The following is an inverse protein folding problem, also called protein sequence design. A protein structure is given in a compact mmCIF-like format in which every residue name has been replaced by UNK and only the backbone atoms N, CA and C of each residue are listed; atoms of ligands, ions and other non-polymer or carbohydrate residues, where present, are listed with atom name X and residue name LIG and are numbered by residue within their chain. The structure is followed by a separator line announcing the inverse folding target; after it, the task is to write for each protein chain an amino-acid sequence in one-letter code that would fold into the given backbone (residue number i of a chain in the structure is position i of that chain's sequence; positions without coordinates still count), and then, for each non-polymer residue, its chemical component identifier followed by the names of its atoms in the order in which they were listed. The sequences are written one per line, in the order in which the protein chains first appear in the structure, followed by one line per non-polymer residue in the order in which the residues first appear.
data_IF_652498895571
#
_entry.id   IF_652498895571
#
_cell.length_a   1.000
_cell.length_b   1.000
_cell.length_c   1.000
_cell.angle_alpha   90.00
_cell.angle_beta   90.00
_cell.angle_gamma   90.00
#
_symmetry.space_group_name_H-M   'P 1'
#
loop_
_entity.id
_entity.type
_entity.pdbx_description
1 polymer ?
#
# COMPACT_ATOMS: atom_id res chain seq x y z
N UNK A 1 25.81 -16.27 -9.93
CA UNK A 1 25.27 -16.53 -8.68
C UNK A 1 24.39 -14.89 -8.86
N UNK A 2 23.02 -14.82 -8.50
CA UNK A 2 22.50 -13.13 -8.95
C UNK A 2 23.15 -12.74 -7.33
N UNK A 3 24.11 -11.49 -7.36
CA UNK A 3 24.29 -10.44 -5.91
C UNK A 3 22.96 -10.08 -5.81
N UNK A 4 21.96 -10.67 -4.30
CA UNK A 4 20.92 -10.01 -3.48
C UNK A 4 21.18 -9.13 -2.84
N UNK A 5 20.52 -7.51 -2.98
CA UNK A 5 20.79 -6.81 -1.68
C UNK A 5 19.80 -7.46 -0.64
N UNK A 6 21.02 -7.28 0.72
CA UNK A 6 20.37 -7.19 1.80
C UNK A 6 18.56 -6.32 1.52
N UNK A 7 17.59 -6.69 2.44
CA UNK A 7 16.69 -5.60 2.95
C UNK A 7 16.01 -5.57 3.70
N UNK A 8 15.96 -4.85 5.08
CA UNK A 8 15.22 -4.73 6.34
C UNK A 8 14.09 -5.03 6.42
N UNK A 9 13.70 -5.58 7.39
CA UNK A 9 11.69 -5.80 7.01
C UNK A 9 11.59 -5.56 8.46
N UNK A 10 10.46 -4.43 8.24
CA UNK A 10 9.86 -3.76 9.96
C UNK A 10 8.70 -4.39 9.59
N UNK A 11 7.89 -4.77 10.92
CA UNK A 11 6.34 -4.85 11.19
C UNK A 11 6.11 -3.92 11.75
N UNK A 12 5.04 -2.64 11.42
CA UNK A 12 4.46 -2.11 12.92
C UNK A 12 3.35 -2.39 13.06
N UNK A 13 2.99 -3.39 12.99
CA UNK A 13 1.90 -3.69 13.45
C UNK A 13 0.61 -2.92 13.21
N UNK A 14 -0.31 -2.33 14.28
CA UNK A 14 -1.43 -1.58 14.18
C UNK A 14 -0.88 -0.57 14.44
N UNK A 15 -0.80 0.40 13.71
CA UNK A 15 0.21 1.76 13.85
C UNK A 15 -0.93 3.07 12.88
N UNK A 16 -0.75 4.28 14.10
CA UNK A 16 -1.09 5.52 13.68
C UNK A 16 -0.91 6.04 12.52
N UNK A 17 -1.53 6.38 11.53
CA UNK A 17 -0.94 6.65 10.12
C UNK A 17 0.12 8.59 10.16
N UNK A 18 -0.38 9.38 11.15
CA UNK A 18 0.54 10.10 11.52
C UNK A 18 2.07 9.68 12.09
N UNK A 19 1.79 8.90 12.57
CA UNK A 19 2.97 8.29 13.42
C UNK A 19 4.30 7.20 12.17
N UNK A 20 3.60 6.57 11.57
CA UNK A 20 3.69 5.51 10.30
C UNK A 20 4.64 6.76 9.31
N UNK A 21 3.88 8.03 8.88
CA UNK A 21 4.26 8.83 8.03
C UNK A 21 5.80 9.64 8.39
N UNK A 22 5.22 9.62 9.90
CA UNK A 22 7.10 10.66 10.67
C UNK A 22 8.04 9.73 10.57
N UNK A 23 7.75 8.23 11.06
CA UNK A 23 9.38 7.53 10.55
C UNK A 23 9.00 7.25 9.18
N UNK A 24 8.75 7.22 8.44
CA UNK A 24 8.90 7.21 6.65
C UNK A 24 9.67 8.87 6.37
N UNK A 25 9.38 9.52 6.89
CA UNK A 25 9.96 10.42 6.24
C UNK A 25 11.69 10.65 7.18
N UNK A 26 11.90 10.15 8.15
CA UNK A 26 13.12 10.28 9.12
C UNK A 26 13.82 9.05 8.29
N UNK A 27 13.20 7.80 7.78
CA UNK A 27 14.24 6.86 7.27
C UNK A 27 14.58 7.47 5.88
N UNK A 28 13.68 7.73 4.94
CA UNK A 28 13.93 8.74 3.36
C UNK A 28 14.77 9.36 3.56
N UNK A 29 15.20 10.78 5.24
CA UNK A 29 16.24 11.33 5.16
C UNK A 29 17.21 10.52 5.87
N UNK A 30 17.12 9.34 6.30
CA UNK A 30 18.62 8.95 6.08
C UNK A 30 19.18 8.18 4.62
N UNK A 31 18.25 7.55 4.36
CA UNK A 31 19.03 7.06 2.78
C UNK A 31 18.93 7.75 2.18
N UNK A 32 18.60 9.24 1.99
CA UNK A 32 19.26 10.63 1.53
C UNK A 32 21.08 10.82 1.95
N UNK A 33 21.02 10.89 2.79
CA UNK A 33 22.61 10.84 3.52
C UNK A 33 23.00 9.26 3.33
N UNK A 34 22.49 8.76 2.68
CA UNK A 34 23.86 7.34 2.76
C UNK A 34 24.04 6.56 3.51
N UNK A 35 22.71 6.68 4.63
CA UNK A 35 22.58 5.96 6.05
C UNK A 35 21.70 5.37 5.99
N UNK A 36 21.56 4.14 6.55
CA UNK A 36 20.29 3.08 6.34
C UNK A 36 20.53 2.26 5.67
N UNK A 37 19.64 0.98 5.56
CA UNK A 37 19.34 0.33 4.56
C UNK A 37 18.30 0.52 3.78
N UNK A 38 18.04 -0.67 2.43
CA UNK A 38 16.76 -0.36 1.57
C UNK A 38 15.76 -1.39 2.78
N UNK A 39 14.58 -0.51 2.93
CA UNK A 39 13.72 -1.76 4.02
C UNK A 39 12.23 -2.02 3.64
N UNK A 40 11.39 -3.04 3.72
CA UNK A 40 10.48 -3.01 3.43
C UNK A 40 9.71 -3.23 5.03
N UNK A 41 8.81 -2.12 5.45
CA UNK A 41 7.55 -2.03 6.06
C UNK A 41 6.45 -2.42 5.90
N UNK A 42 5.62 -3.45 6.99
CA UNK A 42 4.49 -3.83 6.28
C UNK A 42 3.93 -3.17 8.08
N UNK A 43 2.51 -2.91 8.05
CA UNK A 43 1.59 -1.91 8.39
C UNK A 43 0.20 -2.28 8.62
N UNK A 44 -0.75 -2.05 9.58
CA UNK A 44 -2.27 -1.99 9.03
C UNK A 44 -2.37 -0.31 9.92
N UNK A 45 -3.11 -0.09 9.74
CA UNK A 45 -4.14 1.37 10.16
C UNK A 45 -4.80 1.37 10.94
N UNK A 46 -5.30 2.24 11.57
CA UNK A 46 -7.14 2.74 12.00
C UNK A 46 -7.57 3.14 11.09
N UNK A 47 -8.98 3.48 10.97
CA UNK A 47 -9.69 4.40 10.15
C UNK A 47 -9.13 5.19 9.71
N UNK A 48 -8.37 5.50 8.46
CA UNK A 48 -8.00 6.72 7.70
C UNK A 48 -8.23 7.14 6.37
N UNK A 49 -8.35 8.00 6.18
CA UNK A 49 -8.68 8.57 4.23
C UNK A 49 -7.38 9.42 4.21
N UNK A 50 -6.64 9.12 3.12
CA UNK A 50 -5.87 9.72 2.80
C UNK A 50 -6.03 10.52 1.62
N UNK A 51 -5.55 11.46 1.22
CA UNK A 51 -5.64 12.85 -0.40
C UNK A 51 -4.56 12.19 -0.68
N UNK A 52 -4.32 12.12 -1.79
CA UNK A 52 -3.04 12.13 -2.22
C UNK A 52 -3.01 13.77 -3.01
N UNK A 53 -1.74 13.31 -3.87
CA UNK A 53 -1.32 15.18 -4.84
C UNK A 53 -2.32 15.45 -5.81
N UNK A 54 -3.13 14.39 -6.16
CA UNK A 54 -4.44 15.17 -7.04
C UNK A 54 -5.74 14.82 -6.34
N UNK A 55 -5.50 14.77 -4.90
CA UNK A 55 -6.87 14.58 -4.18
C UNK A 55 -7.81 15.70 -4.07
N UNK A 56 -8.84 16.03 -3.96
CA UNK A 56 -9.69 17.20 -3.60
C UNK A 56 -10.81 17.04 -2.58
N UNK A 57 -11.16 17.92 -1.95
CA UNK A 57 -12.63 17.52 -1.51
C UNK A 57 -13.62 16.94 -1.68
N UNK A 58 -13.89 17.02 -3.76
CA UNK A 58 -14.72 16.67 -4.71
C UNK A 58 -14.69 14.83 -3.79
N UNK A 59 -13.49 14.49 -3.81
CA UNK A 59 -13.31 12.69 -3.79
C UNK A 59 -13.84 12.41 -2.29
N UNK A 60 -14.45 12.94 -1.57
CA UNK A 60 -15.04 13.17 0.42
C UNK A 60 -16.43 12.69 -0.28
N UNK A 61 -17.05 11.83 0.63
CA UNK A 61 -18.62 11.76 0.15
C UNK A 61 -19.76 12.92 1.82
N UNK A 62 -18.30 13.51 2.70
CA UNK A 62 -19.07 13.80 3.12
C UNK A 62 -17.58 15.22 3.77
N UNK A 63 -18.53 16.31 4.58
CA UNK A 63 -17.78 17.30 5.05
C UNK A 63 -16.47 17.00 6.02
N UNK A 64 -15.19 17.34 6.25
CA UNK A 64 -14.21 16.88 6.93
C UNK A 64 -14.62 16.61 8.43
N UNK A 65 -15.31 17.92 9.09
CA UNK A 65 -15.96 17.44 10.53
C UNK A 65 -16.45 15.89 10.62
N UNK A 66 -17.37 15.31 9.58
CA UNK A 66 -17.89 14.10 9.78
C UNK A 66 -17.01 12.89 9.96
N UNK A 67 -15.55 13.02 9.51
CA UNK A 67 -14.59 12.08 9.43
C UNK A 67 -14.42 12.08 10.93
N UNK A 68 -13.92 13.32 11.46
CA UNK A 68 -13.50 13.18 12.48
C UNK A 68 -14.30 12.57 14.21
N UNK A 69 -16.01 12.76 13.66
CA UNK A 69 -17.08 12.37 14.68
C UNK A 69 -17.03 10.50 14.25
N UNK A 70 -16.79 10.18 13.00
CA UNK A 70 -17.05 8.92 12.94
C UNK A 70 -15.42 8.32 13.29
N UNK A 71 -14.47 8.88 13.86
CA UNK A 71 -13.19 8.52 14.91
C UNK A 71 -12.72 7.88 13.32
N UNK A 72 -12.72 8.49 12.12
CA UNK A 72 -11.75 8.64 10.78
C UNK A 72 -10.61 9.19 10.54
N UNK A 73 -9.41 9.05 10.63
CA UNK A 73 -8.51 10.20 10.39
C UNK A 73 -8.57 10.34 9.08
N UNK A 74 -8.69 12.17 8.37
CA UNK A 74 -7.93 12.42 7.55
C UNK A 74 -7.06 13.42 7.46
N UNK A 75 -6.12 12.89 5.96
CA UNK A 75 -5.01 13.46 5.87
C UNK A 75 -4.74 13.66 4.75
N UNK A 76 -4.27 14.84 4.51
CA UNK A 76 -3.61 15.72 2.89
C UNK A 76 -2.05 15.15 3.23
N UNK A 77 -1.27 14.07 2.07
CA UNK A 77 -0.17 13.55 2.20
C UNK A 77 0.45 13.99 0.45
N UNK A 78 1.25 13.90 0.47
CA UNK A 78 2.75 13.76 -0.66
C UNK A 78 2.51 12.38 -2.04
N UNK A 79 1.94 11.44 -1.47
CA UNK A 79 1.70 10.34 -2.37
C UNK A 79 1.42 10.73 -3.33
N UNK A 80 1.66 9.36 -4.87
CA UNK A 80 0.38 9.96 -5.72
C UNK A 80 -0.76 9.50 -5.62
N UNK A 81 -1.85 10.06 -6.82
CA UNK A 81 -3.28 9.41 -6.53
C UNK A 81 -4.38 10.12 -6.10
N UNK A 82 -5.13 10.23 -5.72
CA UNK A 82 -6.65 10.59 -5.36
C UNK A 82 -6.84 10.11 -3.90
N UNK A 83 -8.17 10.21 -3.39
CA UNK A 83 -8.44 9.49 -2.22
C UNK A 83 -8.19 8.07 -2.20
N UNK A 84 -7.61 7.47 -1.09
CA UNK A 84 -7.83 6.01 -0.18
C UNK A 84 -8.01 5.52 0.99
N UNK A 85 -8.68 4.67 1.49
CA UNK A 85 -8.93 4.34 2.95
C UNK A 85 -8.41 3.38 3.51
N UNK A 86 -8.01 3.49 4.56
CA UNK A 86 -6.91 2.41 5.66
C UNK A 86 -8.01 1.87 6.65
N UNK A 87 -7.88 0.92 7.36
CA UNK A 87 -8.41 0.54 8.43
C UNK A 87 -7.84 -1.16 8.57
N UNK A 88 -8.19 -1.62 10.02
CA UNK A 88 -7.93 -3.12 10.33
C UNK A 88 -7.90 -4.12 9.50
N UNK A 89 -6.85 -5.00 9.22
CA UNK A 89 -7.23 -6.00 8.58
C UNK A 89 -6.94 -5.40 6.95
N UNK A 90 -6.31 -4.81 6.72
CA UNK A 90 -5.65 -4.00 4.97
C UNK A 90 -4.23 -4.16 5.47
N UNK A 91 -3.66 -5.16 4.63
CA UNK A 91 -2.07 -4.77 4.46
C UNK A 91 -1.81 -3.66 4.05
N UNK A 92 -0.98 -2.57 4.57
CA UNK A 92 0.14 -1.55 3.88
C UNK A 92 1.11 -1.86 3.92
N UNK A 93 1.77 -2.14 2.57
CA UNK A 93 3.50 -2.11 2.68
C UNK A 93 4.35 -0.68 2.19
N UNK A 94 4.87 -0.23 2.75
CA UNK A 94 6.36 0.43 2.25
C UNK A 94 7.36 0.54 1.67
N UNK A 95 8.02 0.50 0.56
CA UNK A 95 8.81 0.56 0.53
C UNK A 95 10.01 1.14 0.60
N UNK A 96 11.34 1.65 1.62
CA UNK A 96 11.87 2.72 1.68
C UNK A 96 13.10 2.37 1.10
N UNK A 97 13.46 2.23 -0.23
CA UNK A 97 14.39 1.59 -0.89
C UNK A 97 14.85 2.90 -2.11
N UNK A 98 16.21 2.50 -2.38
CA UNK A 98 16.52 3.09 -3.07
C UNK A 98 16.46 2.38 -4.71
N UNK A 99 15.51 3.04 -5.51
CA UNK A 99 15.62 2.08 -7.15
C UNK A 99 16.77 2.26 -7.91
N UNK A 100 17.38 1.07 -8.44
CA UNK A 100 18.58 0.89 -9.09
C UNK A 100 18.09 1.47 -10.47
N UNK A 101 16.78 0.92 -10.65
CA UNK A 101 16.63 1.25 -11.94
C UNK A 101 15.58 2.45 -11.46
N UNK A 102 16.05 3.64 -12.52
CA UNK A 102 15.29 5.13 -12.60
C UNK A 102 14.21 4.32 -13.62
N UNK A 103 13.21 3.80 -13.38
CA UNK A 103 11.77 3.52 -14.13
C UNK A 103 10.81 3.53 -13.21
N UNK A 104 10.12 4.24 -13.16
CA UNK A 104 9.06 4.92 -12.26
C UNK A 104 7.83 3.72 -12.27
N UNK A 105 7.59 3.48 -14.02
CA UNK A 105 6.47 2.29 -14.48
C UNK A 105 6.79 0.87 -13.94
N UNK A 106 8.14 0.78 -14.25
CA UNK A 106 8.67 -0.61 -14.05
C UNK A 106 8.47 -1.10 -12.60
N UNK A 107 9.14 0.07 -11.94
CA UNK A 107 9.05 -0.48 -10.15
C UNK A 107 7.38 -0.26 -9.69
N UNK A 108 6.59 0.15 -10.35
CA UNK A 108 4.55 0.29 -9.99
C UNK A 108 4.85 -1.09 -10.54
N UNK A 109 4.72 -1.58 -11.83
CA UNK A 109 4.52 -2.69 -12.53
C UNK A 109 4.55 -3.69 -11.83
N UNK A 110 6.00 -3.59 -11.59
CA UNK A 110 6.57 -4.99 -10.53
C UNK A 110 6.35 -5.60 -9.01
N UNK A 111 5.98 -4.27 -8.11
CA UNK A 111 5.32 -3.98 -7.05
C UNK A 111 4.01 -4.51 -6.84
N UNK A 112 3.21 -4.34 -8.34
CA UNK A 112 1.89 -4.72 -8.05
C UNK A 112 1.95 -5.87 -8.63
N UNK A 113 2.88 -6.50 -9.47
CA UNK A 113 2.52 -8.10 -10.01
C UNK A 113 3.46 -8.84 -8.08
N UNK A 114 3.86 -8.12 -7.33
CA UNK A 114 4.10 -8.60 -6.22
C UNK A 114 2.59 -9.26 -5.62
N UNK A 115 1.56 -8.62 -5.40
CA UNK A 115 0.13 -8.48 -4.68
C UNK A 115 -0.69 -9.83 -5.57
N UNK A 116 -0.22 -9.67 -6.88
CA UNK A 116 -0.91 -10.48 -8.39
C UNK A 116 -0.42 -11.70 -7.64
N UNK A 117 0.97 -12.53 -7.25
CA UNK A 117 1.64 -13.04 -6.94
C UNK A 117 0.68 -13.65 -5.53
N UNK A 118 0.82 -12.94 -4.57
CA UNK A 118 -0.01 -13.02 -3.42
C UNK A 118 -1.11 -13.58 -3.28
N UNK A 119 -2.06 -13.03 -4.36
CA UNK A 119 -3.71 -13.53 -4.49
C UNK A 119 -3.53 -15.06 -5.24
N UNK A 120 -2.53 -14.94 -5.70
CA UNK A 120 -2.74 -16.27 -6.26
C UNK A 120 -2.35 -17.69 -5.82
N UNK A 121 -1.47 -17.25 -4.72
CA UNK A 121 -1.47 -18.09 -3.82
C UNK A 121 -2.60 -18.55 -2.65
N UNK A 122 -3.71 -18.02 -3.02
CA UNK A 122 -4.59 -17.69 -1.74
C UNK A 122 -6.00 -18.33 -3.04
N UNK A 123 -5.20 -18.59 -4.27
CA UNK A 123 -6.57 -19.19 -5.38
C UNK A 123 -7.50 -17.62 -6.34
N UNK A 124 -6.77 -16.48 -6.19
CA UNK A 124 -7.85 -15.57 -6.09
C UNK A 124 -7.12 -14.90 -7.24
N UNK A 125 -7.54 -14.53 -8.94
CA UNK A 125 -7.19 -13.85 -9.90
C UNK A 125 -6.91 -12.60 -9.97
N UNK A 126 -5.54 -11.88 -9.58
CA UNK A 126 -5.78 -10.44 -9.68
C UNK A 126 -5.18 -10.09 -10.69
N UNK A 127 -5.24 -9.03 -11.30
CA UNK A 127 -4.77 -8.47 -12.51
C UNK A 127 -4.76 -6.45 -12.80
N UNK A 128 -3.86 -5.96 -13.65
CA UNK A 128 -3.35 -4.66 -13.56
C UNK A 128 -4.46 -4.19 -14.70
N UNK A 129 -5.13 -2.70 -14.70
CA UNK A 129 -5.56 -2.36 -15.40
C UNK A 129 -5.28 -1.14 -15.87
N UNK A 130 -4.85 -1.07 -17.63
CA UNK A 130 -4.19 0.21 -18.00
C UNK A 130 -4.53 1.64 -17.03
N UNK A 131 -3.92 2.44 -16.94
CA UNK A 131 -4.33 4.01 -16.87
C UNK A 131 -4.64 4.21 -15.19
N UNK A 132 -5.27 2.55 -14.73
CA UNK A 132 -5.94 2.54 -13.74
C UNK A 132 -4.99 1.94 -12.20
N UNK A 133 -3.86 3.18 -11.62
CA UNK A 133 -2.62 1.99 -11.02
C UNK A 133 -3.73 0.90 -9.81
N UNK A 134 -2.98 0.19 -9.44
CA UNK A 134 -3.87 -0.57 -8.60
C UNK A 134 -3.81 -2.63 -8.88
N UNK A 135 -4.51 -3.20 -8.32
CA UNK A 135 -4.52 -4.03 -8.73
C UNK A 135 -6.02 -4.77 -8.54
N UNK A 136 -6.89 -5.32 -9.43
CA UNK A 136 -8.32 -5.64 -9.55
C UNK A 136 -8.63 -6.91 -9.48
N UNK A 137 -9.99 -7.52 -9.05
CA UNK A 137 -10.36 -9.03 -9.36
C UNK A 137 -11.91 -9.18 -9.77
N UNK A 138 -12.39 -9.09 -10.86
CA UNK A 138 -13.39 -9.21 -11.55
C UNK A 138 -14.13 -7.93 -11.23
N UNK A 139 -12.66 -6.62 -12.06
CA UNK A 139 -13.59 -5.60 -12.45
C UNK A 139 -13.36 -4.60 -10.67
N UNK A 140 -13.27 -5.62 -10.03
CA UNK A 140 -13.46 -4.70 -8.60
C UNK A 140 -11.96 -4.76 -7.92
N UNK A 141 -11.61 -3.25 -7.60
CA UNK A 141 -10.47 -2.87 -6.79
C UNK A 141 -10.00 -3.93 -5.29
N UNK A 142 -8.77 -4.68 -5.22
CA UNK A 142 -8.49 -4.95 -4.18
C UNK A 142 -7.03 -4.68 -3.59
N UNK A 143 -6.10 -3.73 -4.28
CA UNK A 143 -4.96 -2.98 -3.94
C UNK A 143 -5.28 -1.73 -4.44
N UNK A 144 -4.97 -0.73 -3.80
CA UNK A 144 -4.28 0.70 -3.89
C UNK A 144 -2.57 0.66 -4.34
N UNK A 145 -2.78 1.81 -5.20
CA UNK A 145 -1.28 1.88 -5.22
C UNK A 145 -0.65 3.24 -5.11
N UNK A 146 0.18 3.88 -4.46
CA UNK A 146 0.39 5.12 -4.46
C UNK A 146 1.63 5.86 -3.81
N UNK A 147 2.82 6.13 -4.55
CA UNK A 147 4.42 6.10 -4.03
C UNK A 147 4.46 7.76 -4.20
N UNK A 148 5.74 8.05 -3.46
CA UNK A 148 6.64 9.21 -3.63
C UNK A 148 7.74 9.24 -4.10
N UNK A 149 8.62 9.98 -4.87
CA UNK A 149 10.16 9.23 -4.99
C UNK A 149 10.70 10.94 -4.63
N UNK A 150 11.74 10.70 -3.79
CA UNK A 150 12.82 11.46 -3.69
C UNK A 150 14.28 11.56 -3.88
N UNK A 151 15.01 11.69 -5.09
CA UNK A 151 16.12 11.29 -5.51
C UNK A 151 16.28 9.88 -5.54
N UNK A 152 15.04 9.26 -5.96
CA UNK A 152 15.05 8.08 -6.28
C UNK A 152 15.04 6.72 -5.47
N UNK A 153 14.68 7.66 -3.90
CA UNK A 153 14.26 6.69 -3.30
C UNK A 153 12.76 6.44 -2.46
N UNK A 154 12.04 5.61 -2.26
CA UNK A 154 10.90 5.51 -2.41
C UNK A 154 9.86 5.58 -1.10
N UNK A 155 8.94 6.18 -0.77
CA UNK A 155 8.32 5.85 0.05
C UNK A 155 6.80 6.01 -0.35
N UNK A 156 5.92 5.97 0.96
CA UNK A 156 4.27 5.18 0.85
C UNK A 156 4.63 3.77 -0.08
N UNK A 157 3.67 3.43 -0.77
CA UNK A 157 3.07 2.00 -1.46
C UNK A 157 2.44 1.38 -1.54
N UNK A 158 1.64 0.54 -1.19
CA UNK A 158 0.73 -0.03 -1.73
C UNK A 158 -0.38 -0.27 -0.49
N UNK A 159 -1.76 -0.48 -0.64
CA UNK A 159 -2.56 -0.96 0.39
C UNK A 159 -3.91 -2.35 -0.45
N UNK A 160 -3.16 -3.28 0.42
CA UNK A 160 -3.98 -4.75 0.02
C UNK A 160 -5.19 -4.73 1.28
N UNK A 161 -6.52 -4.70 0.39
CA UNK A 161 -7.82 -5.78 1.12
C UNK A 161 -7.57 -6.88 1.79
N UNK A 162 -7.16 -7.19 2.87
CA UNK A 162 -6.67 -8.63 2.95
C UNK A 162 -9.00 -9.07 3.76
N UNK A 163 -8.65 -8.62 5.13
CA UNK A 163 -9.27 -9.32 6.40
C UNK A 163 -10.60 -7.94 6.70
N UNK A 164 -10.49 -6.68 5.90
CA UNK A 164 -10.88 -5.58 6.57
C UNK A 164 -12.49 -5.31 5.85
N UNK A 165 -13.36 -4.62 6.35
CA UNK A 165 -14.39 -4.74 6.73
C UNK A 165 -14.80 -3.41 5.09
N UNK A 166 -14.28 -2.98 4.66
CA UNK A 166 -14.40 -2.20 3.20
C UNK A 166 -15.21 -0.91 3.98
N UNK A 167 -15.73 -0.30 5.21
CA UNK A 167 -16.66 0.41 5.42
C UNK A 167 -15.98 1.49 5.41
N UNK A 168 -14.62 2.24 5.69
CA UNK A 168 -14.14 3.30 4.91
C UNK A 168 -14.15 3.80 3.92
N UNK A 169 -13.55 2.69 2.95
CA UNK A 169 -14.07 2.92 1.63
C UNK A 169 -15.54 4.02 1.51
N UNK A 170 -16.42 3.50 1.69
CA UNK A 170 -17.87 4.01 1.87
C UNK A 170 -17.88 5.76 2.07
N UNK A 171 -16.65 6.41 2.37
CA UNK A 171 -16.68 7.58 2.99
C UNK A 171 -15.96 7.74 1.49
N UNK A 172 -15.46 7.91 0.55
CA UNK A 172 -14.95 8.62 -0.51
C UNK A 172 -15.35 8.23 -1.41
N UNK A 173 -14.85 8.51 -2.71
CA UNK A 173 -15.31 8.74 -4.04
C UNK A 173 -13.88 8.07 -4.91
N UNK A 174 -13.83 6.55 -4.62
CA UNK A 174 -12.02 6.35 -4.90
C UNK A 174 -11.53 6.37 -6.08
N UNK A 175 -10.74 6.44 -6.58
CA UNK A 175 -9.86 6.97 -7.53
C UNK A 175 -10.49 7.71 -8.41
N UNK A 176 -11.47 8.90 -7.87
CA UNK A 176 -12.40 9.66 -8.67
C UNK A 176 -13.42 9.32 -9.64
N UNK A 177 -13.95 7.71 -9.35
CA UNK A 177 -15.00 7.06 -9.67
C UNK A 177 -16.30 6.54 -8.54
N UNK A 178 -16.97 7.15 -8.89
CA UNK A 178 -18.44 6.96 -8.13
C UNK A 178 -18.87 5.33 -7.80
N UNK A 179 -18.42 4.80 -8.89
CA UNK A 179 -19.10 3.61 -8.64
C UNK A 179 -17.84 2.59 -8.44
N UNK A 180 -16.72 3.17 -8.36
CA UNK A 180 -15.85 1.67 -8.40
C UNK A 180 -16.08 0.94 -6.79
N UNK A 181 -16.17 0.03 -7.52
CA UNK A 181 -16.44 -1.27 -6.23
C UNK A 181 -14.85 -1.71 -5.85
N UNK A 182 -15.02 -1.82 -4.66
CA UNK A 182 -13.50 -2.32 -3.76
C UNK A 182 -13.68 -3.41 -3.60
N UNK A 183 -13.31 -4.68 -3.20
CA UNK A 183 -13.11 -6.04 -2.61
C UNK A 183 -12.10 -6.22 -1.45
N UNK A 184 -12.32 -7.58 -1.64
CA UNK A 184 -11.24 -7.59 0.12
C UNK A 184 -10.96 -9.54 -0.52
N UNK A 185 -10.01 -9.83 -0.06
CA UNK A 185 -9.34 -11.16 0.17
C UNK A 185 -10.61 -11.78 0.82
N UNK A 186 -11.06 -11.03 1.82
CA UNK A 186 -12.06 -12.13 2.77
C UNK A 186 -13.26 -12.50 1.74
N UNK A 187 -13.68 -11.55 0.77
CA UNK A 187 -14.58 -10.91 0.53
C UNK A 187 -14.78 -12.58 -1.11
N UNK A 188 -14.00 -11.96 -1.41
CA UNK A 188 -13.09 -13.19 -2.49
C UNK A 188 -13.26 -14.30 -2.16
N UNK A 189 -12.53 -15.44 -1.10
CA UNK A 189 -12.78 -16.50 -0.69
C UNK A 189 -13.67 -16.96 0.37
N UNK A 190 -14.22 -15.94 1.03
CA UNK A 190 -15.37 -16.29 2.24
C UNK A 190 -14.77 -16.40 3.47
N UNK A 191 -13.44 -16.53 3.26
CA UNK A 191 -12.96 -17.01 4.68
C UNK A 191 -11.82 -15.92 4.78
N UNK A 192 -11.58 -15.72 6.35
CA UNK A 192 -10.50 -14.84 6.76
C UNK A 192 -9.18 -15.69 6.63
N UNK A 193 -7.96 -14.87 6.06
CA UNK A 193 -6.86 -15.34 6.62
C UNK A 193 -5.83 -14.66 7.58
N UNK A 194 -5.16 -15.67 7.70
CA UNK A 194 -3.56 -15.33 8.77
C UNK A 194 -3.01 -14.21 8.63
N UNK A 195 -2.85 -12.93 8.75
CA UNK A 195 -2.20 -11.72 8.66
C UNK A 195 -0.51 -11.98 8.74
N UNK A 196 -0.47 -12.61 9.46
CA UNK A 196 1.14 -13.59 9.72
C UNK A 196 1.67 -13.88 8.38
N UNK A 197 0.77 -15.14 8.22
CA UNK A 197 0.97 -15.62 6.81
C UNK A 197 1.03 -14.86 5.94
N UNK A 198 -0.20 -13.90 5.42
CA UNK A 198 0.16 -12.56 4.36
C UNK A 198 1.14 -12.00 4.27
N UNK A 199 1.70 -11.94 5.31
CA UNK A 199 2.69 -10.70 4.91
C UNK A 199 3.96 -11.89 4.54
N UNK A 200 3.82 -12.99 5.55
CA UNK A 200 5.38 -13.92 5.07
C UNK A 200 5.32 -14.36 3.52
N UNK A 201 4.31 -14.24 3.06
CA UNK A 201 4.07 -14.86 1.46
C UNK A 201 4.65 -13.29 0.85
N UNK A 202 4.29 -12.07 0.80
CA UNK A 202 4.15 -10.80 0.58
C UNK A 202 5.55 -10.55 0.59
N UNK A 203 6.56 -10.84 1.59
CA UNK A 203 7.64 -10.92 2.16
C UNK A 203 8.68 -11.44 1.02
N UNK A 204 8.61 -12.57 0.97
CA UNK A 204 8.96 -13.69 -0.06
C UNK A 204 8.88 -13.11 -1.80
N UNK A 205 7.66 -12.90 -1.97
CA UNK A 205 7.11 -12.52 -3.35
C UNK A 205 8.03 -11.18 -3.91
N UNK A 206 8.06 -10.53 -3.17
CA UNK A 206 8.78 -8.95 -2.65
C UNK A 206 9.95 -9.27 -2.98
N UNK A 207 10.87 -9.67 -2.05
CA UNK A 207 12.38 -10.07 -2.56
C UNK A 207 12.55 -10.85 -3.60
N UNK A 208 12.21 -11.96 -4.26
CA UNK A 208 12.27 -12.62 -5.67
C UNK A 208 12.00 -11.31 -7.03
N UNK A 209 10.65 -10.65 -6.36
CA UNK A 209 10.76 -9.84 -7.55
C UNK A 209 11.82 -8.86 -7.50
N UNK A 210 11.96 -8.12 -6.57
CA UNK A 210 13.35 -7.02 -6.51
C UNK A 210 14.47 -7.45 -6.63
N UNK A 211 15.30 -8.76 -6.42
CA UNK A 211 16.31 -9.26 -6.31
C UNK A 211 17.18 -9.10 -4.81
N UNK A 212 16.42 -8.89 -3.66
CA UNK A 212 16.57 -8.82 -2.56
C UNK A 212 16.72 -10.20 -1.67
N UNK A 213 17.53 -10.17 -0.78
CA UNK A 213 17.27 -11.28 0.71
C UNK A 213 17.10 -10.53 1.59
N UNK A 214 17.00 -11.37 2.74
CA UNK A 214 15.90 -10.73 4.19
C UNK A 214 17.31 -10.65 4.86
N UNK A 215 17.75 -9.19 5.33
CA UNK A 215 18.60 -9.38 6.29
C UNK A 215 19.01 -10.02 7.55
N UNK A 216 19.52 -10.90 8.17
CA UNK A 216 19.55 -11.57 9.29
C UNK A 216 19.41 -10.64 10.31
#
# INVERSE_FOLDING_TARGET
MKDLTPLEIEDWGLLDYEQAFVRQEQMVKQRLAGEGRDTLILVEHPETVTLGRRGSDEDLHFPEQIYAQRGVTLKRINRGGLATAHEPGQLVAYPIVALKRKDVRWFADRFLNVVIQLLADYGVSGLLKEGEPGVWVDGRKICSFGISLKKWISSHGIAVNINNSLETFAMIVPCGQPQEIVTSLIKERGCRSDMAEVKNRFITHFCDAFSYEQAN
#
